data_IF_382234093545
#
_entry.id   IF_382234093545
#
_cell.length_a   1.000
_cell.length_b   1.000
_cell.length_c   1.000
_cell.angle_alpha   90.00
_cell.angle_beta   90.00
_cell.angle_gamma   90.00
#
_symmetry.space_group_name_H-M   'P 1'
#
loop_
_entity.id
_entity.type
_entity.pdbx_description
1 polymer ?
#
# COMPACT_ATOMS: atom_id res chain seq x y z
N UNK A 1 33.86 -80.04 57.80
CA UNK A 1 33.35 -80.42 56.02
C UNK A 1 32.59 -79.63 55.34
N UNK A 2 32.94 -78.44 54.51
CA UNK A 2 32.04 -77.53 53.58
C UNK A 2 31.41 -76.03 54.17
N UNK A 3 32.17 -75.41 53.95
CA UNK A 3 32.25 -74.22 51.96
C UNK A 3 31.02 -74.00 51.91
N UNK A 4 31.16 -72.61 51.46
CA UNK A 4 29.97 -71.86 50.65
C UNK A 4 29.04 -70.44 51.38
N UNK A 5 28.76 -69.59 50.68
CA UNK A 5 29.65 -68.79 49.40
C UNK A 5 29.61 -67.58 49.99
N UNK A 6 30.19 -66.33 48.98
CA UNK A 6 30.20 -64.89 49.15
C UNK A 6 29.25 -65.17 47.65
N UNK A 7 28.10 -64.21 48.24
CA UNK A 7 27.32 -63.10 47.44
C UNK A 7 27.07 -61.68 47.45
N UNK A 8 28.05 -60.85 46.59
CA UNK A 8 28.26 -59.10 47.00
C UNK A 8 26.70 -58.84 45.59
N UNK A 9 25.97 -58.44 46.20
CA UNK A 9 24.77 -57.98 45.37
C UNK A 9 25.61 -55.93 44.66
N UNK A 10 26.14 -56.30 43.84
CA UNK A 10 26.12 -54.26 42.99
C UNK A 10 24.83 -53.61 43.19
N UNK A 11 24.80 -52.80 43.55
CA UNK A 11 23.88 -51.65 43.59
C UNK A 11 23.97 -50.51 42.42
N UNK A 12 23.79 -51.14 41.42
CA UNK A 12 23.21 -50.12 39.71
C UNK A 12 22.88 -48.97 40.28
N UNK A 13 23.46 -47.50 40.26
CA UNK A 13 22.62 -46.42 40.48
C UNK A 13 22.50 -45.94 39.07
N UNK A 14 21.09 -46.05 38.78
CA UNK A 14 20.09 -45.44 37.62
C UNK A 14 20.27 -43.60 37.41
N UNK A 15 21.28 -42.94 36.92
CA UNK A 15 21.27 -41.87 36.83
C UNK A 15 20.05 -41.40 35.39
N UNK A 16 19.12 -40.82 36.50
CA UNK A 16 17.95 -40.29 36.03
C UNK A 16 18.67 -38.74 35.23
N UNK A 17 18.47 -38.73 34.03
CA UNK A 17 18.91 -37.72 32.70
C UNK A 17 17.60 -36.98 32.36
N UNK A 18 17.38 -35.72 33.41
CA UNK A 18 16.26 -35.14 33.14
C UNK A 18 16.74 -34.11 32.01
N UNK A 19 15.95 -34.58 30.65
CA UNK A 19 15.84 -34.05 29.47
C UNK A 19 15.46 -32.61 29.53
N UNK A 20 15.85 -31.73 29.18
CA UNK A 20 15.66 -30.22 29.55
C UNK A 20 14.98 -30.32 28.13
N UNK A 21 13.67 -29.98 28.48
CA UNK A 21 12.21 -29.74 27.39
C UNK A 21 12.93 -28.02 26.49
N UNK A 22 13.19 -28.24 25.37
CA UNK A 22 13.82 -26.94 24.28
C UNK A 22 12.40 -26.06 25.48
N UNK A 23 12.33 -24.80 25.69
CA UNK A 23 11.25 -23.85 25.77
C UNK A 23 10.72 -23.70 23.97
N UNK A 24 9.44 -23.78 24.18
CA UNK A 24 8.82 -23.63 22.20
C UNK A 24 8.87 -22.06 22.22
N UNK A 25 9.53 -21.77 20.62
CA UNK A 25 10.02 -21.14 20.60
C UNK A 25 8.40 -19.93 20.33
N UNK A 26 7.95 -18.80 21.00
CA UNK A 26 6.78 -18.69 21.35
C UNK A 26 7.05 -17.92 19.28
N UNK A 27 5.69 -18.74 18.51
CA UNK A 27 5.81 -18.17 17.34
C UNK A 27 4.85 -16.91 17.66
N UNK A 28 5.51 -15.67 17.41
CA UNK A 28 4.89 -14.66 17.10
C UNK A 28 3.19 -14.41 16.07
N UNK A 29 2.32 -14.05 16.07
CA UNK A 29 1.50 -14.14 15.29
C UNK A 29 1.81 -13.33 14.10
N UNK A 30 1.70 -14.28 12.99
CA UNK A 30 1.52 -13.34 11.64
C UNK A 30 0.94 -11.59 11.83
N UNK A 31 1.77 -10.67 11.61
CA UNK A 31 1.19 -9.41 11.58
C UNK A 31 0.83 -9.35 9.94
N UNK A 32 -0.14 -8.49 9.89
CA UNK A 32 -0.77 -7.98 8.35
C UNK A 32 -1.17 -6.42 8.29
N UNK A 33 -0.35 -6.01 7.64
CA UNK A 33 -0.48 -4.32 7.32
C UNK A 33 -1.95 -3.88 6.20
N UNK A 34 -2.28 -3.04 6.62
CA UNK A 34 -3.33 -2.64 5.92
C UNK A 34 -2.95 -1.14 5.89
N UNK A 35 -3.40 -0.42 4.24
CA UNK A 35 -3.32 0.83 3.92
C UNK A 35 -4.53 1.74 3.16
N UNK A 36 -4.81 2.59 3.94
CA UNK A 36 -5.84 3.48 3.59
C UNK A 36 -5.33 4.35 2.80
N UNK A 37 -6.30 5.01 1.33
CA UNK A 37 -5.35 6.03 0.77
C UNK A 37 -6.74 7.11 0.46
N UNK A 38 -6.26 8.14 0.05
CA UNK A 38 -7.44 9.26 0.20
C UNK A 38 -6.75 10.67 -0.87
N UNK A 39 -7.50 10.78 -2.22
CA UNK A 39 -6.88 11.81 -2.58
C UNK A 39 -7.37 13.15 -2.22
N UNK A 40 -6.48 14.27 -2.21
CA UNK A 40 -6.24 15.40 -1.02
C UNK A 40 -7.05 16.48 -2.04
N UNK A 41 -7.05 17.29 -1.28
CA UNK A 41 -7.27 18.91 -2.26
C UNK A 41 -5.98 19.50 -2.67
N UNK A 42 -5.40 19.81 -4.07
CA UNK A 42 -4.55 20.33 -4.05
C UNK A 42 -4.76 21.91 -4.41
N UNK A 43 -3.78 22.92 -3.60
CA UNK A 43 -3.76 23.76 -3.92
C UNK A 43 -4.45 24.32 -4.89
N UNK A 44 -5.50 25.16 -5.40
CA UNK A 44 -6.37 26.07 -6.53
C UNK A 44 -5.42 26.46 -7.56
N UNK A 45 -4.45 27.62 -7.12
CA UNK A 45 -3.36 28.39 -7.75
C UNK A 45 -2.69 27.02 -8.74
N UNK A 46 -2.92 25.87 -8.52
CA UNK A 46 -2.25 24.99 -9.81
C UNK A 46 -3.04 24.24 -10.37
N UNK A 47 -4.42 24.57 -10.63
CA UNK A 47 -5.69 24.09 -11.58
C UNK A 47 -4.92 24.90 -13.21
N UNK A 48 -5.64 24.21 -13.87
CA UNK A 48 -5.55 24.94 -14.99
C UNK A 48 -7.05 26.10 -15.37
N UNK A 49 -6.59 26.94 -15.76
CA UNK A 49 -7.53 28.11 -16.22
C UNK A 49 -8.53 27.84 -16.87
N UNK A 50 -9.84 27.86 -16.70
CA UNK A 50 -10.95 27.34 -17.74
C UNK A 50 -11.50 28.57 -18.01
N UNK A 51 -11.18 28.63 -19.77
CA UNK A 51 -11.87 29.60 -20.78
C UNK A 51 -13.31 29.79 -20.55
N UNK A 52 -13.82 30.48 -21.57
CA UNK A 52 -15.20 30.33 -21.49
C UNK A 52 -15.24 29.56 -23.25
N UNK A 53 -16.75 28.57 -22.33
CA UNK A 53 -17.07 27.67 -23.52
C UNK A 53 -16.08 26.08 -23.40
N UNK A 54 -14.95 26.34 -22.58
CA UNK A 54 -14.02 24.95 -21.95
C UNK A 54 -14.76 24.26 -20.89
N UNK A 55 -14.62 22.89 -20.73
CA UNK A 55 -14.98 22.57 -19.85
C UNK A 55 -13.90 21.32 -19.42
N UNK A 56 -14.08 20.84 -18.44
CA UNK A 56 -12.61 19.77 -18.01
C UNK A 56 -13.70 18.45 -18.02
N UNK A 57 -12.82 17.34 -18.19
CA UNK A 57 -13.71 15.93 -17.56
C UNK A 57 -12.24 15.58 -16.59
N UNK A 58 -12.64 15.52 -15.22
CA UNK A 58 -11.17 14.96 -14.13
C UNK A 58 -10.49 13.42 -14.12
N UNK A 59 -9.69 13.46 -14.15
CA UNK A 59 -9.13 12.05 -14.29
C UNK A 59 -9.89 11.42 -12.90
N UNK A 60 -9.57 10.06 -12.73
CA UNK A 60 -9.61 9.60 -11.33
C UNK A 60 -8.68 8.31 -11.57
N UNK A 61 -8.46 7.58 -10.81
CA UNK A 61 -7.39 6.34 -10.46
C UNK A 61 -8.00 4.76 -10.99
N UNK A 62 -7.44 4.12 -11.29
CA UNK A 62 -8.14 2.81 -12.33
C UNK A 62 -8.25 1.83 -10.96
N UNK A 63 -10.02 1.39 -10.66
CA UNK A 63 -10.39 0.54 -9.40
C UNK A 63 -8.91 -0.38 -9.09
N UNK A 64 -8.29 -1.07 -10.44
CA UNK A 64 -7.73 -2.56 -10.14
C UNK A 64 -6.21 -1.40 -9.70
N UNK A 65 -5.83 -0.53 -9.46
CA UNK A 65 -4.45 -0.06 -8.99
C UNK A 65 -4.42 -0.57 -7.56
N UNK A 66 -2.89 -1.55 -7.51
CA UNK A 66 -2.81 -1.96 -6.17
C UNK A 66 -2.29 -0.79 -5.25
N UNK A 67 -3.10 -1.27 -3.98
CA UNK A 67 -2.54 -0.33 -2.78
C UNK A 67 -0.52 -0.63 -2.44
N UNK A 68 -0.11 0.05 -1.86
CA UNK A 68 1.19 0.03 -1.97
C UNK A 68 0.99 -0.89 -0.30
N UNK A 69 2.11 -2.04 -0.66
CA UNK A 69 2.47 -2.89 0.53
C UNK A 69 3.38 -2.28 1.72
N UNK A 70 2.78 -2.53 3.09
CA UNK A 70 3.54 -2.61 4.57
C UNK A 70 5.13 -2.62 4.39
N UNK A 71 5.68 -2.20 4.54
CA UNK A 71 7.20 -2.53 4.58
C UNK A 71 7.21 -3.85 5.33
N UNK A 72 7.71 -4.85 4.92
CA UNK A 72 7.79 -6.03 5.91
C UNK A 72 8.84 -5.76 7.14
N UNK A 73 10.27 -5.30 7.26
CA UNK A 73 11.22 -4.96 8.24
C UNK A 73 10.31 -3.99 9.27
N UNK A 74 9.30 -3.26 9.00
CA UNK A 74 8.51 -2.64 10.27
C UNK A 74 7.54 -2.78 10.45
N UNK A 75 7.64 -4.16 10.22
CA UNK A 75 6.20 -4.66 10.64
C UNK A 75 6.45 -5.38 12.17
N UNK A 76 7.55 -5.39 12.41
CA UNK A 76 7.94 -5.88 13.71
C UNK A 76 8.34 -4.79 15.00
N UNK A 77 7.64 -3.52 14.14
CA UNK A 77 8.28 -2.36 15.07
C UNK A 77 7.12 -2.26 15.98
N UNK A 78 5.23 -2.17 15.76
CA UNK A 78 4.50 -1.90 15.71
C UNK A 78 3.88 -0.87 15.63
N UNK A 79 4.43 0.02 15.20
CA UNK A 79 4.53 1.53 14.97
C UNK A 79 2.98 2.10 14.82
N UNK A 80 2.64 3.61 15.29
CA UNK A 80 1.14 4.23 15.62
C UNK A 80 1.37 4.15 13.53
N UNK A 81 -0.25 4.44 13.63
CA UNK A 81 -0.50 4.63 12.37
C UNK A 81 0.07 5.72 11.49
N UNK A 82 0.86 4.84 9.89
CA UNK A 82 1.89 6.82 10.01
C UNK A 82 0.82 6.93 8.08
N UNK A 83 1.22 8.36 8.05
CA UNK A 83 0.84 8.92 7.37
C UNK A 83 2.17 9.47 6.39
N UNK A 84 1.96 8.80 4.52
CA UNK A 84 2.59 9.79 3.90
C UNK A 84 1.56 10.62 2.72
N UNK A 85 2.17 11.51 2.77
CA UNK A 85 1.43 12.45 1.87
C UNK A 85 3.08 13.40 0.96
N UNK A 86 1.78 12.59 -0.26
CA UNK A 86 2.69 13.09 -1.66
C UNK A 86 1.79 13.46 -2.82
N UNK A 87 2.59 14.61 -3.88
CA UNK A 87 2.30 15.05 -5.04
C UNK A 87 2.49 13.51 -6.12
N UNK A 88 1.70 13.49 -6.72
CA UNK A 88 1.96 12.75 -8.10
C UNK A 88 1.49 13.66 -9.73
N UNK A 89 2.37 13.23 -10.32
CA UNK A 89 2.50 13.90 -11.64
C UNK A 89 2.17 13.17 -12.70
N UNK A 90 1.22 12.68 -13.32
CA UNK A 90 0.53 12.19 -14.37
C UNK A 90 0.74 12.75 -15.78
N UNK A 91 1.04 11.91 -16.77
CA UNK A 91 0.67 12.27 -18.58
C UNK A 91 -0.48 12.25 -18.82
N UNK A 92 -0.55 12.67 -19.95
CA UNK A 92 -1.50 12.89 -21.34
C UNK A 92 -2.26 11.56 -21.16
N UNK A 93 -1.06 10.07 -20.79
CA UNK A 93 -1.77 9.02 -21.02
C UNK A 93 -2.27 8.25 -20.18
N UNK A 94 -1.74 8.90 -18.88
CA UNK A 94 -2.65 8.39 -17.59
C UNK A 94 -1.83 7.74 -16.60
N UNK A 95 -0.20 7.63 -17.25
CA UNK A 95 0.57 7.33 -16.43
C UNK A 95 1.11 7.73 -15.37
N UNK A 96 1.19 7.68 -14.21
CA UNK A 96 2.30 8.67 -13.04
C UNK A 96 4.00 8.63 -13.63
N UNK A 97 4.19 9.85 -13.52
CA UNK A 97 5.60 10.17 -14.10
C UNK A 97 6.89 10.74 -13.17
N UNK A 98 5.95 11.24 -11.96
CA UNK A 98 6.68 11.61 -10.99
C UNK A 98 5.86 11.46 -9.61
N UNK A 99 6.35 11.43 -8.45
CA UNK A 99 5.75 11.12 -7.43
C UNK A 99 6.67 12.25 -6.52
N UNK A 100 6.56 12.88 -5.35
CA UNK A 100 7.21 13.49 -4.53
C UNK A 100 6.85 13.78 -3.14
N UNK A 101 7.16 13.52 -1.88
CA UNK A 101 6.97 14.08 -0.76
C UNK A 101 6.23 15.53 -0.09
N UNK A 102 5.03 15.81 0.24
CA UNK A 102 4.47 17.05 0.67
C UNK A 102 4.94 16.88 2.14
N UNK A 103 5.22 15.94 2.86
CA UNK A 103 5.69 16.01 4.75
C UNK A 103 7.21 16.39 4.41
N UNK A 104 7.49 16.77 5.88
CA UNK A 104 8.80 17.32 6.02
C UNK A 104 9.96 16.02 5.57
N UNK A 105 10.86 16.35 5.09
CA UNK A 105 12.31 15.11 4.89
C UNK A 105 12.53 14.39 6.70
N UNK A 106 12.47 13.37 6.95
CA UNK A 106 12.69 12.93 8.33
C UNK A 106 11.35 12.54 9.21
N UNK A 107 10.25 12.91 8.92
CA UNK A 107 8.85 12.71 9.54
C UNK A 107 8.41 11.50 9.28
N UNK A 108 8.91 10.35 9.31
CA UNK A 108 8.40 8.89 8.72
C UNK A 108 9.96 8.17 8.57
N UNK A 109 9.63 6.85 8.54
CA UNK A 109 10.94 6.17 7.68
C UNK A 109 11.05 6.14 6.32
N UNK A 110 12.01 6.09 5.80
CA UNK A 110 11.81 6.48 4.35
C UNK A 110 11.13 5.55 3.41
N UNK A 111 11.17 3.99 4.45
CA UNK A 111 10.99 2.60 3.51
C UNK A 111 8.90 3.31 3.29
N UNK A 112 8.54 3.93 4.39
CA UNK A 112 6.88 4.12 3.85
C UNK A 112 6.90 4.92 2.54
N UNK A 113 7.57 5.71 2.13
CA UNK A 113 7.68 6.84 0.86
C UNK A 113 8.08 5.73 -0.51
N UNK A 114 8.87 4.44 -0.40
CA UNK A 114 9.25 4.09 -1.17
C UNK A 114 8.48 2.74 -1.10
N UNK A 115 7.97 2.43 -0.35
CA UNK A 115 6.43 1.43 -0.73
C UNK A 115 5.26 2.64 -1.24
N UNK A 116 5.19 3.48 -1.13
CA UNK A 116 4.06 4.20 -1.94
C UNK A 116 4.64 4.47 -3.77
N UNK A 117 5.69 4.60 -3.52
CA UNK A 117 6.20 5.08 -4.70
C UNK A 117 6.32 3.72 -5.89
N UNK A 118 6.76 2.43 -5.52
CA UNK A 118 6.13 1.63 -5.92
C UNK A 118 4.86 0.91 -6.47
N UNK A 119 4.11 1.25 -5.80
CA UNK A 119 2.80 0.64 -6.23
C UNK A 119 2.40 2.00 -7.22
N UNK A 120 2.75 3.03 -6.82
CA UNK A 120 2.45 4.45 -7.97
C UNK A 120 3.13 4.20 -9.40
N UNK A 121 4.42 3.37 -9.40
CA UNK A 121 4.83 3.14 -10.32
C UNK A 121 4.23 2.04 -11.46
N UNK A 122 3.23 1.86 -10.78
CA UNK A 122 2.20 0.19 -11.88
C UNK A 122 0.89 1.38 -11.70
N UNK A 123 0.09 2.10 -11.32
CA UNK A 123 -0.75 3.03 -11.32
C UNK A 123 -0.93 3.64 -12.43
N UNK A 124 -2.39 3.52 -12.95
CA UNK A 124 -2.78 4.28 -13.79
C UNK A 124 -4.07 4.93 -13.64
N UNK A 125 -4.39 5.66 -14.70
CA UNK A 125 -5.46 7.21 -14.57
C UNK A 125 -6.22 7.05 -15.78
N UNK A 126 -7.68 7.54 -15.89
CA UNK A 126 -8.28 8.22 -16.83
C UNK A 126 -7.25 9.92 -17.09
N UNK A 127 -7.31 10.11 -17.91
CA UNK A 127 -6.60 11.32 -18.28
C UNK A 127 -7.81 12.42 -18.15
N UNK A 128 -6.85 13.39 -17.73
CA UNK A 128 -7.39 14.68 -17.88
C UNK A 128 -7.69 15.29 -18.65
N UNK A 129 -8.73 15.78 -19.43
CA UNK A 129 -9.76 16.08 -20.53
C UNK A 129 -9.74 17.19 -20.80
N UNK A 130 -8.96 18.33 -21.29
CA UNK A 130 -9.92 19.46 -21.89
C UNK A 130 -10.96 19.62 -22.97
N UNK A 131 -11.83 20.02 -23.17
CA UNK A 131 -12.76 20.08 -24.37
C UNK A 131 -13.59 21.16 -24.11
N UNK A 132 -13.53 22.23 -25.51
CA UNK A 132 -13.96 22.86 -26.03
C UNK A 132 -15.03 22.65 -27.05
N UNK A 133 -16.39 23.62 -26.78
CA UNK A 133 -17.55 23.28 -27.52
C UNK A 133 -17.01 23.70 -29.29
N UNK A 134 -16.85 22.75 -30.45
CA UNK A 134 -16.60 22.89 -31.83
C UNK A 134 -17.68 22.40 -32.50
N UNK A 135 -18.82 22.98 -33.12
CA UNK A 135 -19.76 22.30 -34.12
C UNK A 135 -19.49 21.37 -34.91
N UNK A 136 -20.24 20.43 -34.65
CA UNK A 136 -19.32 18.98 -35.84
C UNK A 136 -18.63 18.46 -35.96
N UNK A 137 -17.67 18.96 -34.54
CA UNK A 137 -16.29 18.22 -34.58
C UNK A 137 -16.69 17.09 -33.24
N UNK A 138 -16.26 15.84 -33.90
CA UNK A 138 -15.39 14.50 -32.91
C UNK A 138 -14.29 14.63 -32.96
N UNK A 139 -14.03 14.36 -31.50
CA UNK A 139 -12.17 14.25 -31.37
C UNK A 139 -12.23 12.89 -31.37
N UNK A 140 -11.47 11.81 -31.42
CA UNK A 140 -10.74 10.70 -31.18
C UNK A 140 -9.68 10.40 -29.96
N UNK A 141 -9.43 10.34 -28.67
CA UNK A 141 -8.53 10.12 -27.65
C UNK A 141 -8.77 8.15 -27.88
N UNK A 142 -7.33 7.60 -27.35
CA UNK A 142 -7.30 6.38 -27.12
C UNK A 142 -6.58 6.38 -25.91
N UNK A 143 -6.71 5.99 -24.39
CA UNK A 143 -6.39 5.78 -23.42
C UNK A 143 -6.77 4.19 -23.16
N UNK A 144 -6.09 3.70 -22.33
CA UNK A 144 -6.18 2.41 -21.54
C UNK A 144 -6.70 1.24 -22.52
N UNK A 145 -6.14 1.60 -23.89
CA UNK A 145 -6.55 0.73 -25.07
C UNK A 145 -8.00 0.72 -25.56
N UNK A 146 -8.74 1.56 -25.07
CA UNK A 146 -9.78 1.94 -25.57
C UNK A 146 -9.81 3.44 -26.38
N UNK A 147 -10.83 2.96 -27.26
CA UNK A 147 -11.02 4.24 -28.14
C UNK A 147 -12.37 5.19 -27.79
N UNK A 148 -12.12 6.52 -27.46
CA UNK A 148 -13.06 7.56 -27.12
C UNK A 148 -13.33 8.47 -27.96
N UNK A 149 -14.78 8.47 -28.19
CA UNK A 149 -15.15 9.86 -29.24
C UNK A 149 -15.56 10.75 -28.01
N UNK A 150 -15.16 11.96 -28.29
CA UNK A 150 -15.50 13.30 -27.81
C UNK A 150 -16.22 14.37 -28.36
N UNK A 151 -17.50 14.78 -28.44
CA UNK A 151 -17.87 15.91 -28.38
C UNK A 151 -17.06 16.92 -28.40
N UNK A 152 -16.80 17.76 -29.82
CA UNK A 152 -15.79 19.89 -29.94
C UNK A 152 -14.66 19.03 -30.20
N UNK A 153 -13.53 19.83 -29.72
CA UNK A 153 -12.25 19.28 -29.53
C UNK A 153 -12.25 19.26 -28.09
N UNK A 154 -11.25 18.05 -27.85
CA UNK A 154 -10.50 17.53 -26.74
C UNK A 154 -9.27 17.17 -27.12
N UNK A 155 -8.49 16.98 -25.93
CA UNK A 155 -7.52 17.14 -25.84
C UNK A 155 -6.48 16.76 -24.14
N UNK A 156 -6.14 15.35 -24.38
CA UNK A 156 -5.59 15.04 -22.84
C UNK A 156 -4.68 16.02 -22.34
N UNK A 157 -4.28 16.16 -21.02
CA UNK A 157 -3.10 17.29 -20.08
C UNK A 157 -2.75 16.09 -19.38
N UNK A 158 -1.59 16.55 -19.01
CA UNK A 158 -1.05 16.19 -17.67
C UNK A 158 -1.62 16.75 -16.98
N UNK A 159 -1.45 15.99 -15.70
CA UNK A 159 -1.69 16.49 -14.45
C UNK A 159 -1.36 16.56 -13.26
N UNK A 160 -1.55 16.80 -11.85
CA UNK A 160 -0.94 16.42 -10.67
C UNK A 160 -2.06 16.05 -9.35
N UNK A 161 -1.94 14.98 -8.74
CA UNK A 161 -2.97 15.46 -7.53
C UNK A 161 -2.29 14.63 -6.16
N UNK A 162 -2.61 15.23 -5.56
CA UNK A 162 -2.30 14.66 -4.04
C UNK A 162 -3.00 14.35 -3.62
N UNK A 163 -2.04 13.07 -2.79
CA UNK A 163 -2.63 11.49 -2.07
C UNK A 163 -2.10 11.53 -0.44
N UNK A 164 -2.91 11.49 0.73
CA UNK A 164 -2.90 10.84 1.76
C UNK A 164 -2.83 9.02 1.50
N UNK A 165 -1.34 8.42 1.77
CA UNK A 165 -1.53 6.91 2.12
C UNK A 165 -1.46 7.03 3.96
N UNK A 166 -2.00 6.04 4.40
CA UNK A 166 -2.29 5.46 6.10
C UNK A 166 -2.25 4.49 5.89
N UNK A 167 -0.84 3.91 6.76
CA UNK A 167 -0.13 2.80 6.72
C UNK A 167 -0.94 2.17 8.66
N UNK A 168 -1.36 1.00 8.85
CA UNK A 168 -1.95 0.81 9.72
C UNK A 168 -1.51 -0.81 10.00
N UNK A 169 -1.13 -1.87 10.97
CA UNK A 169 -0.83 -2.62 11.52
C UNK A 169 -2.23 -3.09 12.38
N UNK A 170 -2.69 -4.53 11.88
CA UNK A 170 -3.70 -5.18 12.87
C UNK A 170 -2.79 -6.69 13.19
N UNK A 171 -2.49 -6.56 14.29
CA UNK A 171 -1.80 -8.37 14.70
C UNK A 171 -2.86 -9.69 14.87
N UNK A 172 -2.58 -10.35 14.38
CA UNK A 172 -2.96 -11.77 13.41
C UNK A 172 -4.38 -12.08 14.78
N UNK A 173 -4.82 -12.07 15.22
CA UNK A 173 -5.39 -11.94 16.46
C UNK A 173 -6.97 -12.21 15.66
N UNK A 174 -6.90 -13.23 15.25
CA UNK A 174 -8.26 -13.92 14.34
C UNK A 174 -9.20 -13.45 14.92
N UNK A 175 -10.14 -12.56 13.97
CA UNK A 175 -11.49 -11.57 14.62
C UNK A 175 -12.49 -12.30 13.44
N UNK A 176 -13.22 -13.23 13.93
CA UNK A 176 -14.49 -13.75 13.72
C UNK A 176 -15.70 -13.03 13.77
N UNK A 177 -15.91 -12.18 13.59
CA UNK A 177 -17.05 -10.96 13.75
C UNK A 177 -18.14 -11.16 12.53
N UNK A 178 -19.67 -11.85 13.26
CA UNK A 178 -20.66 -11.82 12.19
C UNK A 178 -21.43 -10.70 12.29
N UNK A 179 -20.66 -8.94 12.91
CA UNK A 179 -21.79 -7.92 12.67
C UNK A 179 -20.55 -6.90 12.29
N UNK A 180 -22.19 -5.88 11.72
CA UNK A 180 -21.60 -4.74 11.20
C UNK A 180 -21.17 -3.66 11.93
N UNK A 181 -20.23 -2.59 11.78
CA UNK A 181 -19.93 -1.65 12.93
C UNK A 181 -21.13 -0.41 12.65
N UNK A 182 -21.32 0.31 13.60
CA UNK A 182 -22.43 1.83 13.62
C UNK A 182 -21.02 2.51 13.55
#
# INVERSE_FOLDING_TARGET
>A
MNLHRICAIALCGVVAGCAAKKPAELVEPDRIGDVGILAIEAAPADSYPVDTGERFVYPAPWDDNPPPSYPELLLSQRLPPVRVKIRLIVDEGGRVQQTTLLDAPGQNDPAFFAAVQTALGTWTFTPLIRQKRARGKTTTLKYHGITHQMTGDATALPFHQDYEFTFTQRDGIGFVSTQAPR
#
